data_IF_915098767951
#
_entry.id   IF_915098767951
#
_cell.length_a   1.000
_cell.length_b   1.000
_cell.length_c   1.000
_cell.angle_alpha   90.00
_cell.angle_beta   90.00
_cell.angle_gamma   90.00
#
_symmetry.space_group_name_H-M   'P 1'
#
loop_
_entity.id
_entity.type
_entity.pdbx_description
1 polymer ?
#
# COMPACT_ATOMS: atom_id res chain seq x y z
N UNK A 1 37.41 -2.33 -18.49
CA UNK A 1 36.51 -1.42 -17.13
C UNK A 1 35.45 -1.96 -17.38
N UNK A 2 34.72 -2.37 -15.48
CA UNK A 2 33.49 -2.63 -16.18
C UNK A 2 32.89 -1.54 -15.48
N UNK A 3 31.77 -1.46 -16.60
CA UNK A 3 30.19 -0.62 -16.56
C UNK A 3 29.86 -0.49 -15.51
N UNK A 4 29.39 0.55 -14.91
CA UNK A 4 28.57 0.94 -13.77
C UNK A 4 28.13 1.20 -13.99
N UNK A 5 26.37 0.84 -13.10
CA UNK A 5 24.76 0.95 -13.42
C UNK A 5 24.80 2.34 -13.95
N UNK A 6 23.82 2.87 -14.08
CA UNK A 6 22.94 4.07 -14.53
C UNK A 6 22.30 4.70 -12.81
N UNK A 7 23.02 6.02 -13.21
CA UNK A 7 23.21 6.68 -11.54
C UNK A 7 21.05 6.81 -11.48
N UNK A 8 20.42 6.56 -11.64
CA UNK A 8 18.60 6.25 -11.38
C UNK A 8 18.47 4.69 -10.98
N UNK A 9 19.55 3.90 -11.00
CA UNK A 9 19.19 2.33 -10.73
C UNK A 9 19.81 2.08 -8.96
N UNK A 10 20.41 3.59 -8.74
CA UNK A 10 20.86 3.72 -7.49
C UNK A 10 19.90 3.77 -6.65
N UNK A 11 18.70 3.52 -6.23
CA UNK A 11 17.69 3.19 -5.23
C UNK A 11 18.16 2.70 -4.33
N UNK A 12 17.34 2.98 -2.76
CA UNK A 12 17.62 1.97 -1.51
C UNK A 12 16.65 0.81 -1.86
N UNK A 13 17.71 -0.49 -1.50
CA UNK A 13 16.78 -1.51 -1.85
C UNK A 13 15.44 -1.60 -0.89
N UNK A 14 14.12 -2.16 -1.33
CA UNK A 14 13.05 -2.57 -0.59
C UNK A 14 12.95 -3.54 0.50
N UNK A 15 13.80 -3.45 1.79
CA UNK A 15 13.88 -4.43 2.57
C UNK A 15 13.40 -5.48 3.14
N UNK A 16 11.69 -5.15 3.33
CA UNK A 16 10.32 -6.30 3.28
C UNK A 16 11.00 -7.28 2.33
N UNK A 17 11.34 -7.07 1.00
CA UNK A 17 11.61 -8.19 0.30
C UNK A 17 12.75 -8.62 0.43
N UNK A 18 14.25 -8.18 1.28
CA UNK A 18 15.34 -8.76 1.32
C UNK A 18 14.97 -9.79 2.68
N UNK A 19 13.92 -9.38 3.87
CA UNK A 19 13.27 -10.12 4.88
C UNK A 19 11.90 -11.74 4.27
N UNK A 20 11.52 -11.23 3.07
CA UNK A 20 10.56 -12.37 2.68
C UNK A 20 11.47 -13.21 2.11
N UNK A 21 12.61 -13.17 1.55
CA UNK A 21 13.67 -14.16 0.59
C UNK A 21 14.30 -14.45 2.07
N UNK A 22 14.26 -14.31 3.58
CA UNK A 22 15.34 -14.66 4.27
C UNK A 22 13.58 -15.61 5.01
N UNK A 23 12.75 -15.36 5.04
CA UNK A 23 11.36 -16.12 5.29
C UNK A 23 11.00 -17.18 4.71
N UNK A 24 11.17 -17.05 3.87
CA UNK A 24 11.07 -18.21 2.44
C UNK A 24 12.09 -18.78 2.61
N UNK A 25 13.49 -19.13 2.88
CA UNK A 25 14.66 -19.78 3.49
C UNK A 25 14.44 -20.50 5.01
N UNK A 26 14.19 -19.44 5.84
CA UNK A 26 13.38 -20.58 6.95
C UNK A 26 12.67 -21.31 6.73
N UNK A 27 11.56 -21.17 6.04
CA UNK A 27 10.36 -22.05 5.78
C UNK A 27 10.56 -23.21 5.19
N UNK A 28 11.35 -23.25 4.35
CA UNK A 28 12.32 -24.33 3.86
C UNK A 28 13.15 -25.58 4.62
N UNK A 29 14.23 -24.26 5.79
CA UNK A 29 15.02 -25.49 6.61
C UNK A 29 14.58 -25.62 7.77
N UNK A 30 13.38 -25.06 8.79
CA UNK A 30 12.67 -25.04 9.48
C UNK A 30 11.33 -25.92 9.64
N UNK A 31 10.65 -24.96 8.62
CA UNK A 31 9.25 -25.59 8.16
C UNK A 31 8.20 -24.65 9.42
N UNK A 32 8.98 -23.91 10.47
CA UNK A 32 8.06 -23.77 11.33
C UNK A 32 7.84 -21.88 11.32
N UNK A 33 7.65 -21.41 9.75
CA UNK A 33 7.77 -20.16 9.70
C UNK A 33 6.11 -19.45 10.27
N UNK A 34 5.91 -18.19 10.94
CA UNK A 34 4.99 -17.18 10.67
C UNK A 34 5.17 -16.01 10.33
N UNK A 35 4.30 -15.91 9.47
CA UNK A 35 4.76 -14.62 8.42
C UNK A 35 3.76 -13.58 8.49
N UNK A 36 3.95 -12.55 9.34
CA UNK A 36 3.59 -11.29 9.40
C UNK A 36 3.77 -9.59 8.52
N UNK A 37 4.90 -10.19 7.44
CA UNK A 37 5.91 -9.30 7.02
C UNK A 37 4.90 -8.72 5.35
N UNK A 38 3.68 -9.97 4.96
CA UNK A 38 3.49 -9.78 3.90
C UNK A 38 2.49 -8.77 3.94
N UNK A 39 2.66 -7.87 2.65
CA UNK A 39 2.01 -6.74 2.19
C UNK A 39 0.70 -7.33 1.30
N UNK A 40 0.27 -8.61 1.78
CA UNK A 40 -0.39 -8.81 0.94
C UNK A 40 -1.85 -9.99 1.25
N UNK A 41 -3.25 -10.58 0.67
CA UNK A 41 -4.60 -10.87 1.22
C UNK A 41 -3.37 -12.49 1.26
N UNK A 42 -4.12 -13.35 1.89
CA UNK A 42 -3.41 -14.87 2.31
C UNK A 42 -4.83 -15.49 1.68
N UNK A 43 -5.75 -15.03 0.78
CA UNK A 43 -6.71 -15.48 0.54
C UNK A 43 -6.82 -15.06 -1.76
N UNK A 44 -7.28 -16.14 -2.15
CA UNK A 44 -7.16 -16.48 -3.53
C UNK A 44 -8.27 -15.18 -3.74
N UNK A 45 -8.17 -14.47 -5.45
CA UNK A 45 -8.80 -14.17 -5.66
C UNK A 45 -10.41 -14.65 -5.75
N UNK A 46 -11.85 -13.87 -5.60
CA UNK A 46 -13.16 -14.34 -5.68
C UNK A 46 -13.01 -15.41 -6.73
N UNK A 47 -14.30 -16.12 -6.31
CA UNK A 47 -14.58 -17.29 -7.18
C UNK A 47 -14.71 -16.92 -8.85
N UNK A 48 -15.81 -16.18 -9.03
CA UNK A 48 -16.16 -15.66 -10.11
C UNK A 48 -15.09 -15.19 -11.01
N UNK A 49 -14.05 -14.93 -10.51
CA UNK A 49 -12.84 -13.99 -11.25
C UNK A 49 -12.04 -15.35 -11.11
N UNK A 50 -11.64 -16.14 -10.62
CA UNK A 50 -10.93 -17.63 -11.03
C UNK A 50 -11.82 -18.27 -11.71
N UNK A 51 -12.89 -18.08 -12.15
CA UNK A 51 -13.97 -19.03 -13.02
C UNK A 51 -13.88 -18.48 -14.37
N UNK A 52 -13.97 -17.07 -14.48
CA UNK A 52 -14.03 -15.96 -15.52
C UNK A 52 -12.40 -16.28 -15.74
N UNK A 53 -11.37 -16.67 -15.64
CA UNK A 53 -9.92 -16.51 -15.87
C UNK A 53 -9.98 -17.79 -16.26
N UNK A 54 -10.30 -19.10 -15.84
CA UNK A 54 -10.52 -20.43 -16.41
C UNK A 54 -11.25 -20.21 -17.93
N UNK A 55 -12.05 -19.93 -17.45
CA UNK A 55 -13.17 -19.51 -19.19
C UNK A 55 -12.20 -19.30 -20.19
N UNK A 56 -11.67 -17.77 -19.93
CA UNK A 56 -11.05 -17.22 -20.89
C UNK A 56 -9.56 -17.93 -21.47
N UNK A 57 -9.46 -18.71 -20.50
CA UNK A 57 -8.25 -19.78 -21.12
C UNK A 57 -8.26 -20.23 -21.91
N UNK A 58 -9.44 -21.10 -22.04
CA UNK A 58 -10.10 -21.84 -23.00
C UNK A 58 -10.35 -22.02 -24.28
N UNK A 59 -11.39 -20.22 -23.97
CA UNK A 59 -11.91 -19.65 -25.28
C UNK A 59 -11.80 -18.26 -25.89
N UNK A 60 -10.43 -17.96 -25.46
CA UNK A 60 -10.44 -16.32 -25.37
C UNK A 60 -8.42 -16.63 -26.54
N UNK A 61 -8.25 -15.46 -27.42
CA UNK A 61 -6.81 -15.54 -27.49
C UNK A 61 -6.15 -14.63 -26.58
N UNK A 62 -6.91 -14.05 -26.03
CA UNK A 62 -5.44 -13.13 -24.91
C UNK A 62 -4.38 -12.67 -25.52
N UNK A 63 -4.24 -12.12 -26.72
CA UNK A 63 -3.43 -11.09 -27.26
C UNK A 63 -3.16 -9.98 -26.80
N UNK A 64 -2.66 -9.12 -27.54
CA UNK A 64 -2.52 -7.71 -27.06
C UNK A 64 -3.85 -6.59 -27.31
N UNK A 65 -4.18 -5.86 -26.04
CA UNK A 65 -5.19 -5.35 -25.85
C UNK A 65 -4.76 -3.83 -26.17
N UNK A 66 -6.06 -2.42 -25.99
CA UNK A 66 -5.61 -0.98 -25.78
C UNK A 66 -4.47 -0.65 -24.88
N UNK A 67 -3.85 0.23 -25.12
CA UNK A 67 -3.25 0.13 -24.51
C UNK A 67 -3.58 0.77 -22.87
N UNK A 68 -4.60 1.61 -22.72
CA UNK A 68 -5.30 1.78 -21.66
C UNK A 68 -6.41 1.03 -21.06
N UNK A 69 -6.39 -0.09 -21.29
CA UNK A 69 -7.13 -1.37 -20.80
C UNK A 69 -8.31 -1.43 -21.99
N UNK A 70 -9.13 -2.70 -21.69
CA UNK A 70 -10.14 -2.98 -22.39
C UNK A 70 -11.23 -2.52 -22.11
N UNK A 71 -12.07 -1.81 -23.18
CA UNK A 71 -13.41 -0.75 -22.75
C UNK A 71 -14.34 -1.60 -21.68
N UNK A 72 -14.49 -2.41 -21.83
CA UNK A 72 -15.56 -3.01 -20.37
C UNK A 72 -14.83 -3.13 -19.08
N UNK A 73 -13.85 -3.35 -19.19
CA UNK A 73 -13.40 -3.12 -17.83
C UNK A 73 -12.57 -1.68 -17.88
N UNK A 74 -12.86 -0.56 -17.82
CA UNK A 74 -12.93 0.83 -18.14
C UNK A 74 -14.36 1.34 -17.50
N UNK A 75 -14.90 0.78 -18.66
CA UNK A 75 -16.67 1.04 -17.95
C UNK A 75 -17.24 0.17 -16.28
N UNK A 76 -16.66 -0.97 -16.28
CA UNK A 76 -17.07 -1.72 -14.96
C UNK A 76 -16.24 -1.14 -13.67
N UNK A 77 -14.98 -0.50 -14.26
CA UNK A 77 -14.22 0.43 -13.08
C UNK A 77 -15.19 1.68 -12.86
N UNK A 78 -15.67 2.70 -13.60
CA UNK A 78 -16.60 3.57 -13.78
C UNK A 78 -17.51 3.23 -13.03
N UNK A 79 -18.15 2.21 -12.95
CA UNK A 79 -19.47 1.81 -12.50
C UNK A 79 -19.07 1.51 -10.85
N UNK A 80 -17.83 0.78 -10.53
CA UNK A 80 -17.82 0.67 -9.23
C UNK A 80 -17.45 1.82 -8.76
N UNK A 81 -17.12 3.21 -9.28
CA UNK A 81 -17.12 4.38 -8.44
C UNK A 81 -18.49 5.29 -8.11
N UNK A 82 -19.67 4.81 -9.02
CA UNK A 82 -20.84 4.93 -8.87
C UNK A 82 -21.54 4.28 -8.07
N UNK A 83 -21.09 3.11 -7.63
CA UNK A 83 -21.50 2.23 -6.60
C UNK A 83 -21.41 1.97 -5.30
N UNK A 84 -20.25 2.96 -5.23
CA UNK A 84 -19.19 2.91 -3.48
C UNK A 84 -19.41 4.62 -3.37
N UNK A 85 -19.04 5.29 -4.08
CA UNK A 85 -19.23 6.49 -3.85
C UNK A 85 -20.07 7.90 -4.22
N UNK A 86 -20.71 7.25 -5.24
CA UNK A 86 -21.93 7.71 -5.87
C UNK A 86 -21.29 9.14 -6.68
N UNK A 87 -19.88 8.90 -7.40
CA UNK A 87 -19.49 9.20 -8.01
C UNK A 87 -19.71 8.96 -9.46
N UNK A 88 -20.02 9.80 -11.13
CA UNK A 88 -19.96 10.09 -11.93
C UNK A 88 -18.54 9.83 -12.75
N UNK A 89 -18.00 8.73 -13.19
CA UNK A 89 -17.17 9.04 -13.34
C UNK A 89 -16.98 8.13 -14.93
N UNK A 90 -16.30 8.92 -16.14
CA UNK A 90 -16.66 8.65 -17.40
C UNK A 90 -15.69 7.69 -17.49
N UNK A 91 -15.77 6.31 -18.25
CA UNK A 91 -14.86 5.43 -18.46
C UNK A 91 -13.69 5.74 -19.59
N UNK A 92 -13.72 7.10 -20.05
CA UNK A 92 -12.43 7.66 -20.60
C UNK A 92 -11.46 7.92 -19.52
N UNK A 93 -12.15 8.66 -18.94
CA UNK A 93 -11.19 9.23 -17.42
C UNK A 93 -10.38 7.71 -16.75
N UNK A 94 -10.88 6.16 -16.62
CA UNK A 94 -9.91 5.20 -16.38
C UNK A 94 -9.32 4.58 -16.95
N UNK A 95 -8.04 4.75 -16.62
CA UNK A 95 -6.36 3.96 -17.42
C UNK A 95 -6.16 2.42 -16.56
N UNK A 96 -6.42 1.95 -17.16
CA UNK A 96 -5.76 0.28 -16.36
C UNK A 96 -4.05 0.27 -16.61
N UNK A 97 -3.60 -0.63 -15.28
CA UNK A 97 -2.07 -0.31 -15.09
C UNK A 97 -1.78 -1.84 -15.14
N UNK A 98 -0.58 -2.22 -14.84
CA UNK A 98 -0.17 -3.44 -14.44
C UNK A 98 0.23 -3.26 -13.27
N UNK A 99 -1.00 -3.55 -12.01
CA UNK A 99 -0.47 -3.17 -10.92
C UNK A 99 -0.74 -1.40 -10.67
N UNK A 100 -0.84 -1.51 -9.32
CA UNK A 100 -0.74 0.11 -9.00
C UNK A 100 0.55 0.76 -8.92
N UNK A 101 1.68 -0.31 -9.04
CA UNK A 101 2.97 0.03 -9.10
C UNK A 101 3.33 0.19 -10.44
N UNK A 102 2.71 -0.42 -11.68
CA UNK A 102 2.91 0.51 -12.69
C UNK A 102 1.90 1.97 -12.96
N UNK A 103 1.19 2.03 -12.38
CA UNK A 103 -0.03 3.03 -12.17
C UNK A 103 1.07 3.98 -11.34
N UNK A 104 1.80 4.03 -10.30
CA UNK A 104 2.59 5.38 -9.95
C UNK A 104 3.49 5.74 -10.67
N UNK A 105 3.95 4.19 -11.63
CA UNK A 105 5.32 5.31 -12.50
C UNK A 105 4.47 5.42 -13.58
N UNK A 106 3.33 5.62 -14.25
CA UNK A 106 2.83 6.09 -15.20
C UNK A 106 2.58 7.61 -14.74
N UNK A 107 1.67 7.52 -13.28
CA UNK A 107 1.62 8.82 -13.13
C UNK A 107 2.60 9.80 -12.71
N UNK A 108 3.76 9.12 -12.11
CA UNK A 108 4.38 10.44 -12.18
C UNK A 108 5.57 10.72 -13.05
N UNK A 109 5.55 9.59 -14.27
CA UNK A 109 6.09 10.13 -15.59
C UNK A 109 5.08 11.62 -16.24
N UNK A 110 3.61 11.55 -16.03
CA UNK A 110 2.93 11.73 -16.74
C UNK A 110 2.95 13.18 -16.24
N UNK A 111 3.23 13.66 -15.00
CA UNK A 111 2.79 14.69 -13.71
C UNK A 111 4.24 15.33 -13.48
N UNK A 112 5.39 14.64 -13.30
CA UNK A 112 6.61 15.25 -13.02
C UNK A 112 7.76 15.36 -13.95
N UNK A 113 8.19 16.60 -14.08
CA UNK A 113 9.51 16.47 -14.67
C UNK A 113 10.91 16.27 -14.04
N UNK A 114 11.80 15.85 -14.61
CA UNK A 114 13.21 15.78 -13.44
C UNK A 114 13.51 16.86 -12.30
N UNK A 115 13.73 16.57 -11.42
CA UNK A 115 14.20 18.11 -10.73
C UNK A 115 12.74 18.47 -10.12
N UNK A 116 11.88 18.02 -10.13
CA UNK A 116 10.42 18.39 -9.62
C UNK A 116 10.55 18.35 -8.08
N UNK A 117 9.66 19.10 -7.18
CA UNK A 117 9.75 18.73 -5.76
C UNK A 117 8.21 18.31 -5.40
N UNK A 118 8.19 16.96 -4.63
CA UNK A 118 7.18 16.18 -4.57
C UNK A 118 7.36 15.91 -3.47
N UNK A 119 5.85 16.06 -2.55
CA UNK A 119 5.70 16.39 -1.13
C UNK A 119 4.91 14.59 -0.57
N UNK A 120 5.50 13.83 0.31
CA UNK A 120 5.12 12.67 0.82
C UNK A 120 4.63 12.74 2.14
N UNK A 121 3.94 11.67 3.06
CA UNK A 121 4.14 11.53 4.54
C UNK A 121 5.42 10.77 4.52
N UNK A 122 6.30 10.70 5.92
CA UNK A 122 7.08 10.33 6.65
C UNK A 122 6.36 9.54 7.84
N UNK A 123 6.16 8.04 8.36
CA UNK A 123 6.33 7.39 7.09
C UNK A 123 5.15 7.00 6.50
N UNK A 124 5.78 6.00 5.31
CA UNK A 124 5.12 6.17 3.77
C UNK A 124 5.23 5.17 3.40
N UNK A 125 5.08 4.81 2.03
CA UNK A 125 4.99 3.07 1.27
C UNK A 125 6.59 3.44 0.63
N UNK A 126 7.66 2.88 0.61
CA UNK A 126 8.91 3.18 0.24
C UNK A 126 9.15 3.52 -1.52
N UNK A 127 8.09 2.79 -2.07
CA UNK A 127 7.95 2.79 -3.95
C UNK A 127 7.73 4.17 -4.36
N UNK A 128 6.93 4.97 -3.71
CA UNK A 128 6.97 6.64 -4.18
C UNK A 128 8.33 6.95 -4.09
N UNK A 129 8.86 6.93 -2.75
CA UNK A 129 10.58 7.52 -2.75
C UNK A 129 11.09 7.09 -3.80
N UNK A 130 11.34 5.69 -3.59
CA UNK A 130 12.30 5.15 -4.54
C UNK A 130 11.72 5.36 -6.25
N UNK A 131 10.61 5.66 -6.45
CA UNK A 131 10.25 5.87 -8.04
C UNK A 131 10.30 7.38 -8.55
N UNK A 132 10.09 8.01 -7.68
CA UNK A 132 10.33 10.06 -7.25
C UNK A 132 11.61 9.80 -7.85
N UNK A 133 12.91 9.29 -6.70
CA UNK A 133 14.38 9.55 -6.57
C UNK A 133 14.83 8.91 -7.94
N UNK A 134 14.21 7.60 -8.62
CA UNK A 134 14.65 6.69 -9.97
C UNK A 134 14.22 8.01 -11.42
N UNK A 135 13.52 8.77 -11.45
CA UNK A 135 12.81 9.96 -12.24
C UNK A 135 13.45 11.31 -11.94
N UNK A 136 14.34 10.88 -10.79
CA UNK A 136 15.43 12.65 -10.69
C UNK A 136 14.58 13.88 -10.23
N UNK A 137 13.41 13.22 -9.68
CA UNK A 137 12.51 13.71 -8.74
C UNK A 137 13.19 14.71 -7.23
N UNK A 138 12.87 15.56 -6.40
CA UNK A 138 13.47 15.98 -5.10
C UNK A 138 12.12 15.36 -4.77
N UNK A 139 12.28 14.33 -3.31
CA UNK A 139 11.78 13.98 -2.42
C UNK A 139 11.33 14.89 -1.31
N UNK A 140 9.99 15.47 -1.06
CA UNK A 140 9.55 16.28 0.51
C UNK A 140 8.97 15.28 1.14
N UNK A 141 9.65 14.66 2.55
CA UNK A 141 9.28 14.03 3.37
C UNK A 141 8.82 15.05 4.40
N UNK A 142 7.40 14.45 4.34
CA UNK A 142 6.38 15.42 5.59
C UNK A 142 7.09 14.69 6.62
N UNK A 143 6.97 14.61 7.86
CA UNK A 143 6.74 14.36 9.18
C UNK A 143 5.80 14.17 10.02
N UNK A 144 5.24 13.20 9.08
CA UNK A 144 4.11 12.70 10.26
C UNK A 144 3.85 11.84 11.37
N UNK A 145 3.15 12.28 12.12
CA UNK A 145 3.46 11.93 13.82
C UNK A 145 1.65 11.05 14.39
N UNK A 146 1.77 10.54 15.36
CA UNK A 146 0.75 10.67 15.97
C UNK A 146 -0.44 11.95 16.38
N UNK A 147 -0.09 13.01 16.28
CA UNK A 147 -0.47 14.58 16.29
C UNK A 147 -1.11 14.90 15.05
N UNK A 148 -0.58 14.31 14.25
CA UNK A 148 -1.38 14.33 12.78
C UNK A 148 -2.26 13.11 12.18
N UNK A 149 -1.82 12.12 12.96
CA UNK A 149 -2.53 10.57 12.70
C UNK A 149 -1.62 10.51 11.52
N UNK A 150 -0.64 10.32 11.60
CA UNK A 150 0.58 9.80 10.49
C UNK A 150 0.10 10.47 9.23
N UNK A 151 -1.03 11.48 9.09
CA UNK A 151 -1.19 12.15 7.69
C UNK A 151 -0.69 13.19 7.34
N UNK A 152 -0.24 13.69 6.49
CA UNK A 152 -0.39 15.00 5.88
C UNK A 152 -1.05 15.98 5.70
N UNK A 153 -1.40 17.30 6.30
CA UNK A 153 -2.12 18.28 6.86
C UNK A 153 -1.83 19.09 5.73
N UNK A 154 -2.89 20.33 5.14
CA UNK A 154 -2.60 21.88 4.88
C UNK A 154 -2.21 22.79 5.36
N UNK A 155 -1.97 22.58 6.86
CA UNK A 155 -0.46 23.65 7.33
C UNK A 155 1.29 22.62 7.29
N UNK A 156 0.85 21.41 6.97
CA UNK A 156 2.66 21.29 7.06
C UNK A 156 2.98 21.70 5.36
N UNK A 157 1.46 21.41 4.43
CA UNK A 157 2.13 22.08 3.29
C UNK A 157 2.33 23.64 2.97
N UNK A 158 1.54 24.56 4.03
CA UNK A 158 1.48 25.87 4.00
C UNK A 158 3.26 26.51 4.36
N UNK A 159 4.02 25.43 5.32
CA UNK A 159 4.60 25.37 6.00
C UNK A 159 5.97 25.19 5.05
N UNK A 160 5.93 24.76 4.31
CA UNK A 160 7.10 24.58 3.50
C UNK A 160 7.81 25.77 3.09
N UNK A 161 9.40 25.55 3.09
CA UNK A 161 10.35 26.85 2.76
C UNK A 161 10.13 27.15 1.08
N UNK A 162 10.13 26.26 0.22
CA UNK A 162 9.87 26.10 -1.10
C UNK A 162 8.57 25.47 -1.28
N UNK A 163 8.56 25.57 -2.87
CA UNK A 163 6.73 25.30 -3.44
C UNK A 163 6.94 23.85 -4.32
N UNK A 164 6.18 22.69 -3.78
CA UNK A 164 5.82 21.36 -4.33
C UNK A 164 5.80 21.61 -5.58
N UNK A 165 5.67 20.57 -6.50
CA UNK A 165 4.80 20.11 -7.75
C UNK A 165 3.56 19.36 -7.64
N UNK A 166 4.12 18.60 -7.00
CA UNK A 166 3.49 17.13 -6.64
C UNK A 166 2.74 17.09 -5.00
N UNK A 167 1.59 16.21 -4.38
CA UNK A 167 1.68 15.80 -3.06
C UNK A 167 1.33 14.39 -3.01
N UNK A 168 1.61 13.28 -2.56
CA UNK A 168 1.28 12.17 -2.77
C UNK A 168 0.77 11.72 -1.02
N UNK A 169 -0.51 11.02 -1.07
CA UNK A 169 -1.27 10.75 0.09
C UNK A 169 -1.63 9.14 -0.26
N UNK A 170 -1.95 8.76 1.11
CA UNK A 170 -2.37 6.88 1.12
C UNK A 170 -3.72 6.96 2.23
N UNK A 171 -4.77 6.09 2.06
CA UNK A 171 -5.80 6.12 2.41
C UNK A 171 -6.55 5.30 2.05
N UNK A 172 -6.94 4.66 2.90
CA UNK A 172 -5.37 3.77 4.18
C UNK A 172 -4.35 3.71 3.77
N UNK A 173 -3.55 4.00 4.85
CA UNK A 173 -2.19 4.23 4.54
C UNK A 173 -1.36 2.72 4.87
N UNK A 174 -0.16 2.76 3.89
CA UNK A 174 1.11 1.44 4.54
C UNK A 174 1.80 2.77 5.28
N UNK A 175 3.03 2.56 6.39
CA UNK A 175 2.27 1.44 7.20
C UNK A 175 0.86 1.36 8.21
N UNK A 176 0.89 2.56 8.37
CA UNK A 176 -0.21 2.85 9.58
C UNK A 176 -1.40 2.23 9.66
N UNK A 177 -1.97 1.97 8.68
CA UNK A 177 -3.13 1.28 8.67
C UNK A 177 -4.60 2.99 8.77
N UNK A 178 -3.61 4.28 8.78
CA UNK A 178 -4.72 5.33 8.94
C UNK A 178 -5.71 5.64 7.90
N UNK A 179 -6.76 6.04 7.97
CA UNK A 179 -7.41 6.37 7.03
C UNK A 179 -7.89 8.57 7.26
N UNK A 180 -7.23 9.23 6.27
CA UNK A 180 -7.63 10.29 6.28
C UNK A 180 -9.02 10.33 6.51
N UNK A 181 -9.30 11.59 7.10
CA UNK A 181 -10.89 12.28 7.63
C UNK A 181 -11.13 12.46 6.05
N UNK A 182 -12.63 12.41 6.00
CA UNK A 182 -12.82 13.45 4.75
C UNK A 182 -12.88 14.63 4.53
N UNK A 183 -13.48 15.33 5.53
CA UNK A 183 -12.89 16.60 5.01
C UNK A 183 -11.38 17.11 4.98
N UNK A 184 -10.50 16.44 5.71
CA UNK A 184 -8.88 16.70 5.48
C UNK A 184 -8.63 16.39 4.22
N UNK A 185 -9.22 15.48 4.21
CA UNK A 185 -8.57 14.62 1.96
C UNK A 185 -9.38 15.88 0.87
N UNK A 186 -10.65 15.97 1.86
CA UNK A 186 -11.14 17.35 0.69
C UNK A 186 -10.33 18.63 0.76
N UNK A 187 -9.76 18.93 1.95
CA UNK A 187 -8.75 20.14 2.17
C UNK A 187 -7.93 20.13 1.69
N UNK A 188 -7.15 18.81 1.50
CA UNK A 188 -5.68 19.12 0.76
C UNK A 188 -6.15 18.99 -0.77
N UNK A 189 -7.17 18.18 -0.93
CA UNK A 189 -7.06 18.42 -2.62
C UNK A 189 -7.89 19.89 -2.81
N UNK A 190 -8.60 20.70 -2.40
CA UNK A 190 -9.24 22.37 -2.50
C UNK A 190 -7.60 22.61 -2.48
N UNK A 191 -6.75 22.82 -1.45
CA UNK A 191 -5.75 23.37 -1.49
C UNK A 191 -4.31 22.96 -2.45
N UNK A 192 -4.22 21.88 -3.23
CA UNK A 192 -3.34 21.15 -4.00
C UNK A 192 -4.21 22.15 -5.30
N UNK A 193 -5.23 22.21 -5.79
CA UNK A 193 -6.02 22.44 -6.93
C UNK A 193 -5.78 23.98 -6.92
N UNK A 194 -5.91 24.80 -5.58
CA UNK A 194 -5.74 26.64 -5.55
C UNK A 194 -4.09 26.80 -5.38
N UNK A 195 -3.33 25.66 -5.82
CA UNK A 195 -1.96 26.07 -5.14
C UNK A 195 -0.90 25.76 -6.67
N UNK A 196 -1.81 24.92 -7.81
CA UNK A 196 -1.18 24.17 -8.53
C UNK A 196 -0.54 23.16 -8.61
N UNK A 197 -0.44 22.55 -7.63
CA UNK A 197 0.29 21.56 -6.73
C UNK A 197 -0.88 20.15 -7.31
N UNK A 198 -0.38 18.96 -8.01
CA UNK A 198 -0.52 17.54 -8.15
C UNK A 198 -0.95 16.56 -7.33
N UNK A 199 -1.84 16.67 -7.05
CA UNK A 199 -2.62 15.68 -5.88
C UNK A 199 -2.22 13.97 -6.47
N UNK A 200 -1.96 13.51 -5.96
CA UNK A 200 -2.34 11.89 -5.92
C UNK A 200 -2.71 11.04 -4.92
N UNK A 201 -3.46 11.04 -5.22
CA UNK A 201 -4.28 9.99 -3.92
C UNK A 201 -3.92 8.58 -4.23
N UNK A 202 -3.55 7.82 -3.08
CA UNK A 202 -3.68 6.35 -3.39
C UNK A 202 -4.59 5.56 -2.29
N UNK A 203 -5.68 5.28 -3.31
CA UNK A 203 -6.47 4.62 -2.83
C UNK A 203 -6.86 3.00 -2.75
N UNK A 204 -5.60 2.28 -2.34
CA UNK A 204 -5.51 1.31 -3.38
C UNK A 204 -6.05 0.26 -2.19
N UNK A 205 -5.92 0.47 -0.62
CA UNK A 205 -6.98 -0.19 0.43
C UNK A 205 -8.10 0.53 0.86
N UNK A 206 -8.80 1.00 -0.24
CA UNK A 206 -10.34 1.44 -0.10
C UNK A 206 -10.99 -0.06 -0.42
N UNK A 207 -12.46 0.17 0.76
CA UNK A 207 -12.78 -1.51 0.64
C UNK A 207 -12.20 -1.84 1.85
N UNK A 208 -11.24 -1.54 2.35
CA UNK A 208 -10.36 -2.79 3.88
C UNK A 208 -10.63 -1.35 4.82
N UNK A 209 -11.44 -0.91 5.36
CA UNK A 209 -11.65 -0.04 6.42
C UNK A 209 -12.56 -0.90 7.57
N UNK A 210 -12.26 -0.21 8.95
CA UNK A 210 -12.76 -1.07 10.28
C UNK A 210 -13.88 -0.48 10.78
N UNK A 211 -14.81 -0.57 11.64
CA UNK A 211 -15.77 -0.20 12.27
C UNK A 211 -15.16 0.83 13.64
N UNK A 212 -15.64 2.04 13.58
CA UNK A 212 -15.07 3.06 14.01
C UNK A 212 -13.91 3.86 12.98
N UNK A 213 -13.63 3.39 12.35
CA UNK A 213 -12.72 4.78 11.68
C UNK A 213 -13.30 5.25 10.78
N UNK A 214 -12.99 7.23 9.96
CA UNK A 214 -13.10 7.40 9.34
C UNK A 214 -13.65 6.73 8.39
N UNK A 215 -14.81 7.03 7.26
CA UNK A 215 -15.38 6.23 5.76
C UNK A 215 -14.16 6.88 5.05
N UNK A 216 -13.57 6.34 4.62
CA UNK A 216 -12.21 6.22 2.99
C UNK A 216 -13.27 6.80 1.88
N UNK A 217 -12.85 8.24 1.75
CA UNK A 217 -13.29 9.00 0.48
C UNK A 217 -12.49 9.04 -0.45
N UNK A 218 -12.97 9.09 -1.70
CA UNK A 218 -12.19 9.31 -3.15
C UNK A 218 -12.12 10.69 -3.12
N UNK A 219 -10.36 10.73 -3.97
CA UNK A 219 -10.44 12.48 -3.59
C UNK A 219 -10.90 13.12 -4.58
N UNK A 220 -11.34 12.12 -5.50
CA UNK A 220 -12.00 12.85 -6.96
C UNK A 220 -13.92 13.23 -6.39
N UNK A 221 -14.07 12.99 -5.41
CA UNK A 221 -15.05 13.30 -4.80
C UNK A 221 -14.74 14.91 -4.21
N UNK A 222 -13.70 15.60 -4.49
CA UNK A 222 -13.65 16.91 -4.42
C UNK A 222 -12.81 17.66 -5.41
N UNK A 223 -12.00 17.03 -6.28
CA UNK A 223 -11.10 17.80 -6.97
C UNK A 223 -10.89 16.40 -8.35
N UNK A 224 -11.33 17.06 -9.62
CA UNK A 224 -11.59 16.31 -10.92
C UNK A 224 -9.48 16.20 -11.42
N UNK A 225 -9.15 17.27 -10.86
CA UNK A 225 -7.52 17.29 -11.36
C UNK A 225 -6.88 16.44 -10.80
N UNK A 226 -7.33 15.67 -9.11
CA UNK A 226 -5.96 15.04 -8.54
C UNK A 226 -6.25 13.72 -9.65
N UNK A 227 -5.09 12.78 -9.35
CA UNK A 227 -4.92 11.51 -9.78
C UNK A 227 -4.64 10.44 -9.09
N UNK A 228 -5.89 9.30 -8.93
CA UNK A 228 -6.56 8.28 -8.28
C UNK A 228 -5.76 6.98 -8.52
N UNK A 229 -5.01 6.90 -7.55
CA UNK A 229 -4.37 4.86 -7.78
C UNK A 229 -5.56 4.29 -7.14
N UNK A 230 -5.36 2.95 -7.60
CA UNK A 230 -5.94 1.89 -7.00
C UNK A 230 -5.85 0.78 -7.75
N UNK A 231 -6.24 -0.67 -6.97
CA UNK A 231 -5.63 -1.79 -7.73
C UNK A 231 -6.59 -2.77 -7.60
N UNK A 232 -6.50 -3.94 -7.77
CA UNK A 232 -6.94 -5.03 -7.65
C UNK A 232 -6.71 -5.98 -6.66
N UNK A 233 -5.43 -5.84 -6.70
CA UNK A 233 -4.62 -6.01 -5.43
C UNK A 233 -5.02 -6.63 -3.74
N UNK A 234 -5.83 -5.73 -3.36
CA UNK A 234 -5.78 -5.35 -1.93
C UNK A 234 -7.00 -5.93 -1.46
N UNK A 235 -8.49 -5.34 -1.63
CA UNK A 235 -9.39 -5.58 -1.57
C UNK A 235 -9.91 -6.61 -2.36
N UNK A 236 -10.01 -6.79 -3.59
CA UNK A 236 -10.10 -7.93 -4.79
C UNK A 236 -9.14 -9.19 -4.20
N UNK A 237 -8.10 -9.54 -3.78
CA UNK A 237 -7.33 -10.69 -3.32
C UNK A 237 -6.62 -10.75 -4.85
N UNK A 238 -6.42 -9.98 -5.47
CA UNK A 238 -5.62 -10.12 -6.85
C UNK A 238 -4.34 -10.06 -7.21
N UNK A 239 -3.47 -9.32 -6.18
CA UNK A 239 -1.97 -9.32 -6.06
C UNK A 239 -0.96 -9.66 -6.67
N UNK A 240 -0.84 -11.15 -7.31
CA UNK A 240 -0.24 -11.90 -7.96
C UNK A 240 -0.45 -11.49 -9.95
N UNK A 241 -2.11 -11.34 -9.82
CA UNK A 241 -2.73 -10.68 -11.15
C UNK A 241 -2.15 -9.57 -11.75
N UNK A 242 -1.18 -8.79 -11.54
CA UNK A 242 -0.91 -7.50 -11.42
C UNK A 242 -2.26 -6.57 -12.56
N UNK A 243 -2.79 -6.12 -11.79
CA UNK A 243 -3.77 -5.10 -12.21
C UNK A 243 -4.60 -4.12 -11.39
N UNK A 244 -4.53 -2.83 -11.96
CA UNK A 244 -4.58 -2.06 -10.98
C UNK A 244 -5.33 -0.59 -12.12
N UNK A 245 -5.58 0.03 -11.72
CA UNK A 245 -6.08 1.19 -12.83
C UNK A 245 -5.44 3.08 -11.82
N UNK A 246 -5.81 3.62 -12.47
CA UNK A 246 -5.93 5.24 -12.54
C UNK A 246 -6.95 6.17 -12.91
N UNK A 247 -7.58 6.80 -12.04
CA UNK A 247 -8.77 7.78 -12.69
C UNK A 247 -7.72 9.22 -12.78
N UNK A 248 -7.26 10.34 -14.12
CA UNK A 248 -6.79 10.69 -14.79
C UNK A 248 -8.04 11.82 -15.01
N UNK A 249 -7.06 13.12 -14.97
CA UNK A 249 -7.49 14.20 -15.39
C UNK A 249 -7.15 14.57 -16.77
N UNK A 250 -8.53 14.85 -17.78
CA UNK A 250 -8.51 14.91 -19.01
C UNK A 250 -7.05 15.33 -19.20
N UNK A 251 -6.25 16.39 -18.94
CA UNK A 251 -4.81 16.84 -19.69
C UNK A 251 -3.75 15.69 -19.67
N UNK A 252 -4.17 14.84 -18.93
CA UNK A 252 -3.09 13.21 -18.43
C UNK A 252 -3.58 12.20 -19.22
N UNK A 253 -4.75 12.15 -19.48
CA UNK A 253 -4.89 11.33 -20.52
C UNK A 253 -4.31 10.77 -22.24
N UNK A 254 -3.70 11.80 -22.77
CA UNK A 254 -3.19 11.72 -24.30
C UNK A 254 -1.54 11.08 -23.53
N UNK A 255 -1.19 11.72 -22.59
CA UNK A 255 0.50 11.48 -21.99
C UNK A 255 0.84 10.18 -21.59
N UNK A 256 -0.84 9.83 -20.85
CA UNK A 256 -0.59 8.49 -20.24
C UNK A 256 -0.61 7.32 -21.25
N UNK A 257 -1.82 7.48 -22.29
CA UNK A 257 -1.88 6.80 -23.75
C UNK A 257 -0.63 6.92 -24.24
N UNK A 258 0.38 7.41 -24.39
CA UNK A 258 1.61 7.32 -24.74
C UNK A 258 2.65 6.62 -24.04
N UNK A 259 2.77 6.73 -23.23
CA UNK A 259 3.44 6.05 -22.06
C UNK A 259 3.64 4.72 -21.98
N UNK A 260 2.22 4.12 -21.81
CA UNK A 260 1.65 3.22 -21.62
C UNK A 260 1.79 2.23 -22.63
N UNK A 261 1.66 2.86 -23.98
CA UNK A 261 1.61 2.35 -25.15
C UNK A 261 3.63 1.83 -25.53
N UNK A 262 4.20 2.80 -25.18
CA UNK A 262 5.63 2.58 -25.46
C UNK A 262 6.37 1.89 -24.64
N UNK A 263 6.34 1.78 -23.21
CA UNK A 263 6.44 1.09 -21.96
C UNK A 263 5.86 -0.03 -21.75
N UNK A 264 4.68 -0.55 -21.85
CA UNK A 264 4.13 -1.87 -21.97
C UNK A 264 3.38 -2.41 -22.67
N UNK A 265 3.33 -1.79 -23.67
CA UNK A 265 2.35 -1.88 -24.67
C UNK A 265 0.52 -2.29 -24.40
N UNK A 266 0.67 -3.05 -23.29
CA UNK A 266 -0.82 -3.06 -22.81
C UNK A 266 -0.97 -3.62 -21.24
N UNK A 267 -1.96 -3.82 -20.75
CA UNK A 267 -1.85 -4.48 -19.03
C UNK A 267 -2.00 -6.19 -19.88
N UNK A 268 -2.15 -6.75 -18.86
CA UNK A 268 -2.14 -8.15 -18.74
C UNK A 268 -3.35 -8.91 -19.15
N UNK A 269 -3.89 -9.10 -20.34
CA UNK A 269 -5.32 -9.51 -21.07
C UNK A 269 -5.87 -10.66 -20.23
N UNK A 270 -5.40 -11.50 -19.96
CA UNK A 270 -6.21 -12.57 -19.01
C UNK A 270 -6.50 -11.51 -17.33
N UNK A 271 -5.88 -11.38 -17.00
CA UNK A 271 -6.28 -10.48 -15.63
C UNK A 271 -7.18 -9.56 -15.86
N UNK A 272 -7.48 -8.89 -17.03
CA UNK A 272 -8.64 -7.48 -17.48
C UNK A 272 -9.86 -8.18 -18.06
N UNK A 273 -9.68 -9.26 -18.46
CA UNK A 273 -10.73 -10.03 -18.97
C UNK A 273 -11.62 -10.74 -17.39
N UNK A 274 -10.56 -11.28 -16.78
CA UNK A 274 -10.93 -11.80 -15.39
C UNK A 274 -11.62 -11.19 -14.53
N UNK A 275 -11.23 -9.60 -14.88
CA UNK A 275 -11.36 -8.59 -13.57
C UNK A 275 -12.91 -8.29 -13.87
N UNK A 276 -13.47 -8.34 -14.56
CA UNK A 276 -14.79 -8.23 -15.18
C UNK A 276 -15.85 -8.61 -13.34
N UNK A 277 -15.70 -10.01 -13.45
CA UNK A 277 -16.34 -11.13 -12.81
C UNK A 277 -16.11 -10.17 -11.46
N UNK A 278 -14.81 -8.71 -10.86
CA UNK A 278 -14.64 -8.74 -9.54
C UNK A 278 -15.55 -7.66 -9.17
N UNK A 279 -16.32 -7.63 -9.70
CA UNK A 279 -18.07 -6.46 -9.69
C UNK A 279 -18.89 -7.20 -9.62
N UNK A 280 -19.27 -8.55 -9.96
CA UNK A 280 -19.73 -9.07 -8.95
C UNK A 280 -20.69 -9.17 -7.53
N UNK A 281 -21.78 -9.60 -7.56
CA UNK A 281 -22.46 -9.25 -6.22
C UNK A 281 -21.61 -10.53 -5.40
N UNK A 282 -21.34 -11.73 -5.82
CA UNK A 282 -20.94 -12.58 -5.53
C UNK A 282 -19.29 -12.51 -4.71
N UNK A 283 -18.41 -11.89 -5.65
CA UNK A 283 -17.32 -11.08 -5.48
C UNK A 283 -17.17 -10.19 -4.30
N UNK A 284 -17.67 -9.16 -4.08
CA UNK A 284 -17.99 -8.54 -3.59
C UNK A 284 -18.04 -8.80 -2.01
N UNK A 285 -19.50 -10.20 -1.78
CA UNK A 285 -19.53 -10.87 -0.75
C UNK A 285 -18.27 -11.26 -0.02
N UNK A 286 -17.19 -12.01 -1.07
CA UNK A 286 -16.35 -12.75 -0.21
C UNK A 286 -15.42 -11.61 -0.04
N UNK A 287 -14.97 -10.60 -1.10
CA UNK A 287 -14.43 -9.45 -0.90
C UNK A 287 -14.74 -8.76 1.53
N UNK A 288 -15.82 -8.86 1.52
CA UNK A 288 -16.22 -8.51 2.33
C UNK A 288 -16.06 -9.53 3.79
N UNK A 289 -16.53 -10.23 3.42
CA UNK A 289 -15.61 -11.55 4.32
C UNK A 289 -14.00 -11.72 4.88
N UNK A 290 -13.99 -11.08 3.65
CA UNK A 290 -12.21 -11.22 4.11
C UNK A 290 -11.95 -9.87 5.07
N UNK A 291 -12.36 -8.91 4.94
CA UNK A 291 -12.55 -7.71 5.46
C UNK A 291 -12.92 -7.89 7.01
N UNK A 292 -13.85 -8.64 7.12
CA UNK A 292 -14.37 -9.02 8.38
C UNK A 292 -13.24 -9.86 9.08
N UNK A 293 -12.57 -10.58 8.56
CA UNK A 293 -11.26 -10.93 9.04
C UNK A 293 -10.60 -10.42 9.54
N UNK A 294 -10.06 -9.83 8.79
CA UNK A 294 -8.97 -8.58 8.79
C UNK A 294 -8.97 -7.90 9.89
N UNK A 295 -10.44 -7.27 10.63
CA UNK A 295 -10.78 -6.48 11.61
C UNK A 295 -10.63 -7.75 12.86
N UNK A 296 -11.19 -8.87 13.14
CA UNK A 296 -10.99 -9.62 13.94
C UNK A 296 -9.87 -9.97 14.40
N UNK A 297 -8.74 -10.08 13.51
CA UNK A 297 -6.86 -10.56 13.33
C UNK A 297 -6.61 -8.87 13.70
N UNK A 298 -6.81 -8.03 12.92
CA UNK A 298 -6.05 -6.57 13.80
C UNK A 298 -6.89 -6.17 14.91
N UNK A 299 -7.75 -6.84 15.39
CA UNK A 299 -8.27 -6.43 17.16
C UNK A 299 -7.55 -7.57 18.03
N UNK A 300 -7.25 -8.73 17.30
CA UNK A 300 -6.43 -9.85 18.39
C UNK A 300 -4.95 -9.70 18.19
N UNK A 301 -4.33 -8.80 17.19
CA UNK A 301 -2.90 -8.27 17.36
C UNK A 301 -3.04 -6.96 18.08
N UNK A 302 -3.95 -6.14 17.89
CA UNK A 302 -3.61 -4.81 18.86
C UNK A 302 -3.64 -5.21 20.40
N UNK A 303 -4.68 -5.81 20.69
CA UNK A 303 -4.92 -6.27 22.38
C UNK A 303 -3.89 -7.35 22.98
N UNK A 304 -2.96 -8.63 21.78
CA UNK A 304 -1.95 -9.00 22.12
C UNK A 304 -0.92 -8.54 22.75
N UNK A 305 -0.51 -7.36 21.36
CA UNK A 305 0.88 -6.57 21.75
C UNK A 305 0.53 -5.22 22.59
N UNK A 306 -0.38 -4.85 23.08
CA UNK A 306 -0.76 -4.28 24.56
C UNK A 306 -0.55 -4.62 25.78
N UNK A 307 -1.00 -5.86 25.45
CA UNK A 307 -0.95 -6.70 26.81
C UNK A 307 1.24 -7.55 26.69
N UNK A 308 1.72 -7.22 25.57
CA UNK A 308 2.87 -7.50 25.82
C UNK A 308 3.63 -6.32 26.06
N UNK A 309 3.10 -4.98 26.40
CA UNK A 309 3.92 -3.98 26.77
C UNK A 309 3.92 -3.07 25.45
N UNK A 310 3.66 -3.36 24.04
CA UNK A 310 3.68 -2.62 22.95
C UNK A 310 2.97 -1.76 23.08
N UNK A 311 2.58 -0.76 23.34
CA UNK A 311 0.83 0.18 23.39
C UNK A 311 1.17 1.36 22.71
N UNK A 312 2.49 2.17 21.97
CA UNK A 312 2.40 3.06 21.27
C UNK A 312 1.96 2.40 19.61
N UNK A 313 0.84 2.32 18.91
CA UNK A 313 0.52 2.02 18.10
C UNK A 313 -0.04 3.16 17.02
N UNK A 314 0.30 2.71 16.03
CA UNK A 314 -0.85 3.70 14.97
C UNK A 314 -1.88 3.35 14.66
N UNK A 315 -2.99 4.14 14.49
CA UNK A 315 -4.62 4.06 14.52
C UNK A 315 -5.08 2.48 13.94
N UNK A 316 -4.49 1.95 12.89
CA UNK A 316 -4.65 0.76 12.27
C UNK A 316 -6.18 0.93 11.79
N UNK A 317 -6.64 1.92 11.12
CA UNK A 317 -8.20 2.15 10.91
C UNK A 317 -8.98 1.55 9.63
N UNK A 318 -7.96 1.02 8.67
CA UNK A 318 -7.85 0.52 7.68
C UNK A 318 -6.48 -0.57 7.14
N UNK A 319 -6.37 -0.93 5.85
CA UNK A 319 -5.57 -1.72 5.62
C UNK A 319 -5.36 -2.88 6.34
N UNK A 320 -4.69 -3.70 6.47
CA UNK A 320 -4.35 -5.04 7.04
C UNK A 320 -3.06 -5.08 8.21
N UNK A 321 -2.77 -4.03 8.55
CA UNK A 321 -1.54 -2.87 9.13
C UNK A 321 -1.35 -2.88 10.56
N UNK A 322 -0.99 -3.27 11.35
CA UNK A 322 -0.57 -2.63 12.40
C UNK A 322 0.81 -2.11 12.41
N UNK A 323 0.96 -0.81 13.14
CA UNK A 323 2.73 0.08 12.60
C UNK A 323 2.97 -0.03 14.35
N UNK A 324 3.97 -0.54 14.61
CA UNK A 324 4.13 -0.48 16.59
C UNK A 324 5.77 0.16 16.81
N UNK A 325 5.43 1.35 17.64
CA UNK A 325 6.62 1.73 18.25
C UNK A 325 7.52 0.74 19.36
N UNK A 326 8.44 0.13 19.16
CA UNK A 326 9.33 -0.58 19.51
C UNK A 326 10.36 -0.07 19.68
N UNK A 327 10.97 1.49 20.35
CA UNK A 327 11.84 1.72 20.91
C UNK A 327 12.14 1.28 22.49
N UNK A 328 11.58 0.51 23.17
CA UNK A 328 11.62 -0.04 24.49
C UNK A 328 12.39 -1.12 23.91
N UNK A 329 13.06 -2.02 22.53
CA UNK A 329 13.05 -2.95 22.85
C UNK A 329 14.36 -2.99 21.73
N UNK A 330 14.35 -1.87 20.68
CA UNK A 330 15.59 -1.95 19.90
C UNK A 330 16.05 -0.31 19.19
N UNK A 331 17.01 -0.10 19.07
CA UNK A 331 17.16 1.02 18.48
C UNK A 331 17.80 0.53 16.71
N UNK A 332 17.48 -0.53 16.70
CA UNK A 332 17.73 -1.07 14.98
C UNK A 332 16.55 -1.89 14.54
N UNK A 333 15.16 -1.77 13.98
CA UNK A 333 14.42 -2.56 13.78
C UNK A 333 14.72 -3.52 12.32
N UNK A 334 16.10 -3.25 11.76
CA UNK A 334 16.47 -4.60 10.95
C UNK A 334 16.56 -5.75 11.26
N UNK A 335 17.63 -5.25 13.03
CA UNK A 335 18.47 -6.58 13.63
C UNK A 335 17.09 -7.23 14.14
N UNK A 336 16.35 -6.04 14.91
CA UNK A 336 14.88 -7.00 15.35
C UNK A 336 14.47 -7.75 15.06
N UNK A 337 14.18 -7.52 13.68
CA UNK A 337 13.48 -8.36 12.81
C UNK A 337 13.69 -9.65 12.45
N UNK A 338 15.25 -9.53 11.95
CA UNK A 338 16.20 -10.91 11.81
C UNK A 338 16.67 -11.43 12.94
N UNK A 339 16.62 -11.06 14.48
CA UNK A 339 16.35 -12.34 15.40
C UNK A 339 15.15 -12.39 15.54
N UNK A 340 14.12 -11.76 14.96
CA UNK A 340 12.93 -12.67 15.77
C UNK A 340 12.92 -13.66 14.64
N UNK A 341 12.91 -13.20 13.24
CA UNK A 341 13.13 -14.34 12.37
C UNK A 341 14.19 -15.36 12.85
N UNK A 342 15.21 -15.49 13.27
CA UNK A 342 16.13 -16.51 13.37
C UNK A 342 15.63 -17.27 14.48
N UNK A 343 15.32 -16.53 15.91
CA UNK A 343 15.15 -17.41 16.95
C UNK A 343 13.84 -17.83 17.29
N UNK A 344 12.52 -17.69 16.63
CA UNK A 344 11.63 -18.38 16.63
C UNK A 344 10.62 -18.09 15.25
N UNK A 345 11.37 -18.18 13.99
CA UNK A 345 10.34 -18.42 13.25
C UNK A 345 8.85 -16.88 12.96
N UNK A 346 9.59 -15.81 13.42
CA UNK A 346 8.49 -15.11 13.30
C UNK A 346 8.77 -14.25 12.57
N UNK A 347 8.43 -13.54 11.38
CA UNK A 347 8.37 -12.88 10.30
C UNK A 347 7.82 -11.59 10.42
N UNK A 348 8.62 -10.24 10.32
CA UNK A 348 7.60 -8.60 10.59
C UNK A 348 8.40 -7.84 9.53
N UNK A 349 7.57 -6.43 9.19
CA UNK A 349 8.31 -5.89 8.59
C UNK A 349 8.95 -4.43 9.39
N UNK A 350 10.84 -4.52 9.26
CA UNK A 350 11.23 -3.24 9.89
C UNK A 350 10.49 -1.47 9.36
N UNK A 351 10.68 -1.17 10.52
CA UNK A 351 10.35 0.55 9.79
C UNK A 351 10.94 1.08 9.24
N UNK A 352 12.53 0.86 8.82
CA UNK A 352 13.29 1.51 7.96
C UNK A 352 12.81 1.59 6.40
N UNK A 353 12.07 1.06 6.01
CA UNK A 353 10.88 0.78 4.49
C UNK A 353 10.86 2.13 4.42
N UNK A 354 9.71 2.65 5.54
CA UNK A 354 8.69 3.81 5.56
C UNK A 354 9.16 4.79 6.09
N UNK A 355 10.15 4.90 7.07
CA UNK A 355 10.36 6.03 7.39
C UNK A 355 11.99 6.00 7.53
N UNK A 356 12.76 6.52 6.93
CA UNK A 356 14.25 6.61 6.75
C UNK A 356 14.90 7.02 8.06
N UNK A 357 14.51 8.17 8.81
CA UNK A 357 14.54 8.81 9.70
C UNK A 357 14.35 8.12 11.63
N UNK A 358 13.01 8.01 11.62
CA UNK A 358 12.65 7.30 12.65
C UNK A 358 12.23 5.95 12.55
N UNK A 359 12.38 5.24 11.29
CA UNK A 359 11.82 3.62 11.26
C UNK A 359 12.81 2.80 11.63
N UNK A 360 13.92 3.38 12.38
CA UNK A 360 14.51 2.28 13.33
C UNK A 360 14.04 1.92 14.97
N UNK A 361 12.80 2.60 15.17
CA UNK A 361 12.04 2.05 15.80
C UNK A 361 11.18 1.51 16.37
N UNK A 362 10.69 1.26 14.96
CA UNK A 362 9.44 0.71 14.25
C UNK A 362 9.17 -0.25 13.49
N UNK A 363 8.14 -1.24 13.98
CA UNK A 363 7.84 -2.28 13.18
C UNK A 363 6.14 -2.34 12.66
N UNK A 364 6.31 -3.01 11.53
CA UNK A 364 5.03 -3.63 11.15
C UNK A 364 4.81 -4.66 11.20
N UNK A 365 3.26 -4.64 11.18
CA UNK A 365 3.10 -6.44 11.51
C UNK A 365 1.77 -6.42 10.30
N UNK A 366 1.14 -7.41 9.70
CA UNK A 366 0.12 -7.78 8.95
C UNK A 366 -0.43 -8.60 9.25
N UNK A 367 -2.01 -8.15 9.62
CA UNK A 367 -3.03 -9.04 10.06
C UNK A 367 -3.93 -9.40 8.84
N UNK A 368 -3.69 -9.87 7.47
CA UNK A 368 -3.72 -10.38 6.51
C UNK A 368 -3.81 -11.79 6.89
N UNK A 369 -3.40 -12.40 7.30
CA UNK A 369 -3.21 -13.71 7.49
C UNK A 369 -4.35 -14.56 8.21
N UNK A 370 -4.24 -15.88 8.77
CA UNK A 370 -5.41 -16.32 9.85
C UNK A 370 -5.12 -16.05 11.12
N UNK A 371 -6.34 -16.01 11.78
CA UNK A 371 -6.35 -15.44 13.15
C UNK A 371 -5.65 -16.66 14.06
N UNK A 372 -5.30 -17.85 13.49
CA UNK A 372 -4.57 -18.60 13.99
C UNK A 372 -2.99 -18.23 13.90
N UNK A 373 -2.44 -17.67 12.57
CA UNK A 373 -1.17 -16.68 13.01
C UNK A 373 -1.11 -15.97 13.13
N UNK A 374 -2.02 -15.42 14.04
CA UNK A 374 -2.07 -14.02 14.50
C UNK A 374 -1.67 -14.64 16.39
N UNK A 375 -2.34 -15.37 16.44
CA UNK A 375 -2.13 -15.96 17.93
C UNK A 375 -1.00 -16.84 18.32
N UNK A 376 -0.43 -17.59 16.87
CA UNK A 376 0.98 -17.99 17.19
C UNK A 376 1.72 -17.21 17.10
N UNK A 377 1.96 -16.18 16.17
CA UNK A 377 2.97 -14.78 16.61
C UNK A 377 2.68 -14.44 17.73
N UNK A 378 2.15 -13.82 18.45
CA UNK A 378 1.63 -13.36 19.66
C UNK A 378 2.85 -14.48 20.79
N UNK A 379 1.98 -15.65 20.65
CA UNK A 379 2.85 -16.56 21.90
C UNK A 379 4.31 -16.60 21.61
N UNK A 380 4.92 -16.70 20.08
CA UNK A 380 5.99 -16.64 19.90
C UNK A 380 7.22 -15.35 20.27
N UNK A 381 5.97 -13.88 20.06
CA UNK A 381 6.56 -12.80 20.58
C UNK A 381 6.75 -12.69 21.85
N UNK A 382 5.60 -13.13 22.45
CA UNK A 382 5.61 -13.60 24.15
C UNK A 382 6.95 -14.21 24.95
N UNK A 383 7.13 -15.38 24.17
CA UNK A 383 8.37 -16.51 24.53
C UNK A 383 9.38 -15.38 24.57
N UNK A 384 10.02 -14.80 23.21
CA UNK A 384 10.99 -14.01 23.00
C UNK A 384 11.45 -13.05 23.51
N UNK A 385 10.32 -11.89 24.07
CA UNK A 385 10.42 -10.88 25.17
C UNK A 385 10.82 -11.72 26.43
N UNK A 386 9.90 -12.66 26.92
CA UNK A 386 10.47 -13.08 28.29
C UNK A 386 11.83 -13.61 28.28
N UNK A 387 12.56 -14.40 27.20
CA UNK A 387 13.68 -14.83 27.08
C UNK A 387 14.69 -13.22 27.20
N UNK A 388 14.10 -12.68 26.04
CA UNK A 388 14.89 -11.14 26.01
C UNK A 388 15.05 -10.43 27.47
N UNK A 389 14.04 -10.67 28.62
CA UNK A 389 14.14 -9.95 29.51
C UNK A 389 14.97 -10.09 30.63
N UNK A 390 15.13 -11.64 30.58
CA UNK A 390 16.19 -12.36 32.01
C UNK A 390 17.33 -12.07 31.92
N UNK A 391 18.51 -11.86 30.80
CA UNK A 391 19.83 -10.99 30.84
C UNK A 391 20.48 -9.98 31.23
N UNK A 392 19.10 -8.70 31.14
CA UNK A 392 19.35 -7.95 31.14
C UNK A 392 19.05 -6.91 32.63
N UNK A 393 18.26 -7.81 33.69
CA UNK A 393 17.70 -6.94 34.49
C UNK A 393 19.23 -6.62 35.22
N UNK A 394 19.54 -5.44 35.50
CA UNK A 394 20.37 -4.82 36.80
C UNK A 394 20.40 -5.73 38.20
N UNK A 395 21.91 -6.25 38.16
CA UNK A 395 21.03 -7.31 39.60
C UNK A 395 20.76 -5.83 40.66
N UNK A 396 19.53 -6.54 41.20
CA UNK A 396 18.72 -5.57 42.32
C UNK A 396 20.21 -5.55 43.17
N UNK A 397 20.80 -4.79 43.59
CA UNK A 397 21.42 -3.64 44.75
C UNK A 397 20.77 -3.50 46.08
#
# INVERSE_FOLDING_TARGET
>A
MLLSPARRAQIPPFHVMDVWAAAGERQRTHGDLVNLSAGQPSTPAPGPVRAAAAKALDSEVLGYTVALGIPPLRAAIAGHYGRTYGLDVAPEDVVVTTGSSGGFLLAFLAAFDAGDRVAMARPGYPCYRNILTALDCEVVELACGPETRYQPTVAMMEALDEPVKGLVVASPANPTGTVLDPAELAALATWCAANGVQLISDEIYHGIAYAGAPEPSCAWATSRDAIVVNSFSKYFSMTGWRLGWLLLPPRLQRAADCLAGNFTVCPPALPQVAALAAFDVESYAEADGHVARYQVNRDLLIDGLTRLGITRLAPADGAFYVYADVAHLTHDSMDLVYRLLADVGLAVAPGLDFDPVEGHRFIRFSCAGSAAEVREALTRLARWLGSYAAPHAPPIG
#
